data_IF_028547849345
#
_entry.id   IF_028547849345
#
_cell.length_a   1.000
_cell.length_b   1.000
_cell.length_c   1.000
_cell.angle_alpha   90.00
_cell.angle_beta   90.00
_cell.angle_gamma   90.00
#
_symmetry.space_group_name_H-M   'P 1'
#
loop_
_entity.id
_entity.type
_entity.pdbx_description
1 polymer ?
#
# COMPACT_ATOMS: atom_id res chain seq x y z
N UNK A 1 -0.06 -7.63 -9.98
CA UNK A 1 1.11 -6.23 -10.16
C UNK A 1 1.05 -6.07 -11.64
N UNK A 2 1.37 -4.62 -11.71
CA UNK A 2 0.52 -3.61 -12.70
C UNK A 2 2.01 -3.02 -13.84
N UNK A 3 2.66 -2.99 -12.84
CA UNK A 3 4.29 -3.11 -13.52
C UNK A 3 5.51 -2.99 -12.35
N UNK A 4 6.64 -3.35 -12.47
CA UNK A 4 7.46 -3.37 -12.35
C UNK A 4 8.65 -1.53 -13.20
N UNK A 5 9.22 -0.69 -12.27
CA UNK A 5 10.40 -0.01 -13.11
C UNK A 5 11.34 0.33 -12.09
N UNK A 6 12.60 -0.15 -12.01
CA UNK A 6 13.68 -0.20 -11.53
C UNK A 6 13.49 -0.52 -10.25
N UNK A 7 13.72 -0.28 -9.41
CA UNK A 7 13.63 -0.86 -7.66
C UNK A 7 11.78 -0.30 -6.87
N UNK A 8 10.93 -0.18 -7.71
CA UNK A 8 9.94 0.08 -7.37
C UNK A 8 8.38 -0.44 -8.40
N UNK A 9 7.13 -1.23 -7.87
CA UNK A 9 6.66 -1.87 -7.43
C UNK A 9 5.13 -0.50 -7.61
N UNK A 10 4.50 -0.57 -9.46
CA UNK A 10 3.48 0.27 -9.54
C UNK A 10 2.21 -1.53 -9.30
N UNK A 11 1.20 -1.34 -7.70
CA UNK A 11 0.31 -1.91 -7.46
C UNK A 11 -0.88 -1.16 -7.79
N UNK A 12 -2.10 -1.94 -7.81
CA UNK A 12 -3.30 -1.32 -8.13
C UNK A 12 -4.27 -2.10 -7.78
N UNK A 13 -5.63 -1.92 -7.41
CA UNK A 13 -6.64 -2.45 -6.45
C UNK A 13 -7.67 -1.34 -7.23
N UNK A 14 -8.91 -2.06 -7.48
CA UNK A 14 -10.18 -1.62 -7.83
C UNK A 14 -10.94 -2.10 -7.15
N UNK A 15 -10.94 -2.10 -5.62
CA UNK A 15 -11.35 -2.34 -4.56
C UNK A 15 -11.51 -0.63 -3.92
N UNK A 16 -13.46 -0.45 -3.95
CA UNK A 16 -13.47 0.92 -3.66
C UNK A 16 -13.51 1.73 -4.58
N UNK A 17 -12.77 1.76 -5.66
CA UNK A 17 -12.95 2.25 -6.60
C UNK A 17 -10.99 2.01 -7.62
N UNK A 18 -10.76 2.65 -8.64
CA UNK A 18 -9.63 2.36 -9.00
C UNK A 18 -8.29 3.18 -7.95
N UNK A 19 -7.44 2.46 -7.88
CA UNK A 19 -6.16 2.93 -6.94
C UNK A 19 -5.04 2.70 -7.16
N UNK A 20 -3.62 3.56 -7.21
CA UNK A 20 -2.55 3.04 -7.56
C UNK A 20 -1.59 3.11 -6.36
N UNK A 21 -1.04 2.52 -5.86
CA UNK A 21 -0.15 2.59 -4.66
C UNK A 21 1.28 2.38 -5.55
N UNK A 22 2.61 3.22 -5.10
CA UNK A 22 3.97 2.94 -5.85
C UNK A 22 4.76 1.98 -4.12
N UNK A 23 4.91 1.35 -4.29
CA UNK A 23 5.66 0.88 -3.13
C UNK A 23 7.50 0.01 -3.44
N UNK A 24 7.97 0.92 -2.58
CA UNK A 24 9.79 -0.15 -3.37
C UNK A 24 9.95 -1.35 -3.19
N UNK A 25 10.60 -2.17 -4.30
CA UNK A 25 10.94 -3.54 -4.62
C UNK A 25 12.06 -4.10 -3.66
N UNK A 26 12.66 -3.25 -2.49
CA UNK A 26 13.87 -3.00 -1.92
C UNK A 26 13.36 -3.56 -0.62
N UNK A 27 14.05 -4.62 0.18
CA UNK A 27 13.76 -5.22 1.65
C UNK A 27 15.60 -4.84 1.93
N UNK A 28 15.52 -4.19 2.81
CA UNK A 28 14.27 -3.65 3.94
C UNK A 28 14.31 -2.98 3.36
N UNK A 29 12.65 -2.43 4.08
CA UNK A 29 11.52 -0.84 3.69
C UNK A 29 11.93 -0.13 5.02
N UNK A 30 11.62 0.52 4.62
CA UNK A 30 12.08 1.96 5.61
C UNK A 30 10.86 2.01 6.66
N UNK A 31 10.55 2.23 7.76
CA UNK A 31 9.84 2.09 8.41
C UNK A 31 8.33 3.38 8.32
N UNK A 32 9.10 4.37 8.24
CA UNK A 32 8.39 5.50 7.37
C UNK A 32 7.76 5.45 5.96
N UNK A 33 8.31 4.36 4.89
CA UNK A 33 8.04 4.41 3.99
C UNK A 33 6.65 3.10 3.91
N UNK A 34 6.57 2.28 4.97
CA UNK A 34 6.01 1.02 4.98
C UNK A 34 4.16 2.10 5.59
N UNK A 35 4.80 3.21 6.70
CA UNK A 35 3.29 3.82 7.30
C UNK A 35 2.97 5.15 6.57
N UNK A 36 3.81 5.17 5.24
CA UNK A 36 2.88 6.29 4.20
C UNK A 36 2.48 5.65 3.10
N UNK A 37 2.50 3.87 3.31
CA UNK A 37 1.98 3.32 2.15
C UNK A 37 0.27 2.64 2.70
N UNK A 38 0.51 2.51 4.53
CA UNK A 38 -0.41 1.51 4.82
C UNK A 38 -1.71 2.84 4.90
N UNK A 39 -0.56 4.31 5.19
CA UNK A 39 -1.73 5.75 5.33
C UNK A 39 -2.59 5.73 3.79
N UNK A 40 -1.96 5.62 2.77
CA UNK A 40 -2.58 5.80 1.31
C UNK A 40 -3.89 4.65 0.68
N UNK A 41 -3.22 3.78 1.53
CA UNK A 41 -4.76 2.39 1.45
C UNK A 41 -6.01 2.52 2.05
N UNK A 42 -5.67 2.84 3.38
CA UNK A 42 -6.97 3.57 4.34
C UNK A 42 -7.48 4.24 3.83
N UNK A 43 -6.45 5.73 3.57
CA UNK A 43 -6.98 6.70 3.15
C UNK A 43 -7.98 6.37 1.82
N UNK A 44 -7.45 5.87 0.88
CA UNK A 44 -8.45 4.99 -0.42
C UNK A 44 -9.77 4.18 -0.19
N UNK A 45 -9.67 3.45 1.06
CA UNK A 45 -10.32 2.56 1.54
C UNK A 45 -11.29 3.33 2.30
N UNK A 46 -11.38 3.92 2.74
CA UNK A 46 -12.02 5.13 3.84
C UNK A 46 -12.20 4.14 4.84
N UNK A 47 -11.13 3.70 5.72
CA UNK A 47 -10.96 3.56 6.84
C UNK A 47 -9.85 3.97 8.09
N UNK A 48 -10.06 3.77 9.04
CA UNK A 48 -8.66 3.86 10.39
C UNK A 48 -7.08 2.90 9.60
N UNK A 49 -6.25 3.07 9.94
CA UNK A 49 -5.25 2.66 9.68
C UNK A 49 -4.89 1.14 10.53
N UNK A 50 -5.57 1.02 11.47
CA UNK A 50 -5.56 0.21 12.90
C UNK A 50 -6.74 -0.99 11.90
N UNK A 51 -8.02 -0.39 11.61
CA UNK A 51 -8.74 -1.31 10.81
C UNK A 51 -8.26 -1.99 9.97
N UNK A 52 -7.63 -1.01 9.10
CA UNK A 52 -6.60 -1.84 7.97
C UNK A 52 -5.72 -2.86 8.23
N UNK A 53 -4.95 -2.63 9.46
CA UNK A 53 -3.61 -3.60 10.61
C UNK A 53 -4.65 -4.97 10.83
N UNK A 54 -5.66 -5.05 11.49
CA UNK A 54 -6.61 -6.31 11.49
C UNK A 54 -6.52 -6.81 10.39
N UNK A 55 -7.16 -6.33 9.31
CA UNK A 55 -7.17 -7.21 8.35
C UNK A 55 -6.19 -7.67 7.40
N UNK A 56 -5.12 -7.04 7.83
CA UNK A 56 -4.00 -7.82 7.12
C UNK A 56 -3.24 -9.08 8.02
N UNK A 57 -3.40 -8.79 9.75
CA UNK A 57 -2.88 -9.91 10.07
C UNK A 57 -3.49 -10.39 11.13
N UNK A 58 -4.79 -10.27 10.98
CA UNK A 58 -5.76 -10.97 11.63
C UNK A 58 -6.33 -12.60 10.67
#
# INVERSE_FOLDING_TARGET
MTRQTGSHLRLTTTLGGQHHVTVPALDPLRIGTLAAVLDSVAAHLGCSRDDLLRRLFD
#
